data_IF_914581539546
#
_entry.id   IF_914581539546
#
_cell.length_a   1.000
_cell.length_b   1.000
_cell.length_c   1.000
_cell.angle_alpha   90.00
_cell.angle_beta   90.00
_cell.angle_gamma   90.00
#
_symmetry.space_group_name_H-M   'P 1'
#
loop_
_entity.id
_entity.type
_entity.pdbx_description
1 polymer ?
#
# COMPACT_ATOMS: atom_id res chain seq x y z
N UNK A 1 -2.42 0.61 -16.99
CA UNK A 1 -1.76 1.17 -17.71
C UNK A 1 -1.56 2.81 -16.90
N UNK A 2 -0.61 3.47 -16.29
CA UNK A 2 -0.77 4.33 -15.06
C UNK A 2 -1.23 5.69 -15.48
N UNK A 3 -1.68 6.01 -17.00
CA UNK A 3 -2.40 6.79 -17.02
C UNK A 3 -3.92 7.01 -16.80
N UNK A 4 -4.59 5.63 -16.03
CA UNK A 4 -6.14 5.08 -16.71
C UNK A 4 -6.82 6.15 -14.73
N UNK A 5 -5.85 6.98 -14.49
CA UNK A 5 -6.25 7.82 -12.88
C UNK A 5 -6.67 9.11 -13.81
N UNK A 6 -5.86 9.54 -14.61
CA UNK A 6 -6.55 10.92 -14.94
C UNK A 6 -5.23 11.68 -13.93
N UNK A 7 -4.26 11.05 -13.51
CA UNK A 7 -2.50 11.50 -12.50
C UNK A 7 -1.95 12.21 -13.78
N UNK A 8 -1.44 13.29 -13.54
CA UNK A 8 -0.82 14.07 -14.55
C UNK A 8 0.76 12.94 -14.68
N UNK A 9 1.22 12.87 -15.62
CA UNK A 9 2.58 12.25 -15.63
C UNK A 9 3.75 12.52 -14.88
N UNK A 10 3.39 13.95 -14.79
CA UNK A 10 5.04 14.93 -14.02
C UNK A 10 4.90 14.73 -12.34
N UNK A 11 3.63 14.61 -12.27
CA UNK A 11 3.39 13.85 -10.64
C UNK A 11 3.90 12.12 -10.45
N UNK A 12 3.89 11.58 -11.42
CA UNK A 12 4.00 10.29 -11.35
C UNK A 12 5.42 10.60 -11.63
N UNK A 13 6.10 11.05 -12.42
CA UNK A 13 7.86 11.02 -12.79
C UNK A 13 8.31 11.73 -11.43
N UNK A 14 7.48 12.55 -10.67
CA UNK A 14 8.40 12.88 -9.43
C UNK A 14 7.93 11.89 -8.14
N UNK A 15 7.10 11.18 -8.36
CA UNK A 15 6.89 10.37 -7.10
C UNK A 15 8.24 9.29 -7.45
N UNK A 16 8.28 8.54 -9.00
CA UNK A 16 9.23 8.28 -9.03
C UNK A 16 10.69 8.26 -8.65
N UNK A 17 11.27 9.42 -8.80
CA UNK A 17 12.57 10.08 -8.73
C UNK A 17 12.28 10.14 -6.90
N UNK A 18 10.88 10.46 -6.04
CA UNK A 18 11.04 10.80 -4.94
C UNK A 18 11.43 8.81 -4.13
N UNK A 19 11.21 7.84 -4.65
CA UNK A 19 11.34 6.25 -4.10
C UNK A 19 12.65 6.03 -5.23
N UNK A 20 13.48 6.58 -5.76
CA UNK A 20 14.24 6.09 -6.69
C UNK A 20 15.56 5.84 -5.94
N UNK A 21 15.65 4.24 -5.95
CA UNK A 21 17.03 3.93 -5.10
C UNK A 21 17.17 4.21 -3.53
N UNK A 22 16.20 3.86 -2.62
CA UNK A 22 16.30 4.44 -1.52
C UNK A 22 16.84 4.07 -0.55
N UNK A 23 17.72 4.24 0.68
CA UNK A 23 18.74 3.89 1.46
C UNK A 23 17.86 3.50 3.17
N UNK A 24 18.24 3.20 3.94
CA UNK A 24 18.05 3.05 5.35
C UNK A 24 19.18 3.14 5.92
N UNK A 25 19.27 3.25 7.25
CA UNK A 25 19.95 3.12 8.27
C UNK A 25 18.82 2.97 9.99
N UNK A 26 19.34 1.76 10.62
CA UNK A 26 18.81 1.99 11.93
C UNK A 26 19.47 1.89 13.16
N UNK A 27 18.90 3.02 13.96
CA UNK A 27 19.64 3.73 14.87
C UNK A 27 19.10 2.55 15.97
N UNK A 28 19.71 2.05 16.97
CA UNK A 28 20.21 1.49 18.32
C UNK A 28 20.95 1.87 19.36
N UNK A 29 20.35 1.22 20.42
CA UNK A 29 21.84 1.66 21.67
C UNK A 29 22.81 1.01 21.13
N UNK A 30 23.23 0.64 20.39
CA UNK A 30 24.43 -0.27 20.06
C UNK A 30 25.39 0.67 19.36
N UNK A 31 24.46 1.56 18.71
CA UNK A 31 24.71 2.74 17.90
C UNK A 31 23.94 2.78 16.00
N UNK A 32 24.53 3.02 15.23
CA UNK A 32 24.09 3.32 14.09
C UNK A 32 24.56 2.23 12.94
N UNK A 33 23.22 1.75 12.21
CA UNK A 33 24.41 0.85 11.24
C UNK A 33 24.69 1.49 10.09
N UNK A 34 25.50 0.54 9.60
CA UNK A 34 26.05 0.83 7.87
C UNK A 34 24.62 1.31 7.15
N UNK A 35 24.61 2.07 5.86
CA UNK A 35 23.26 2.68 4.99
C UNK A 35 23.14 0.99 4.61
N UNK A 36 22.09 0.93 4.16
CA UNK A 36 21.51 -0.40 3.20
C UNK A 36 20.47 0.10 2.49
N UNK A 37 20.41 -0.66 1.09
CA UNK A 37 19.43 -0.51 0.23
C UNK A 37 18.06 -0.91 0.59
N UNK A 38 17.38 0.03 0.85
CA UNK A 38 15.74 -0.44 0.54
C UNK A 38 15.05 -1.10 -0.66
N UNK A 39 14.78 -2.23 -0.71
CA UNK A 39 14.62 -3.23 -1.75
C UNK A 39 12.66 -2.95 -1.97
N UNK A 40 12.02 -2.79 -1.24
CA UNK A 40 10.93 -2.87 -0.57
C UNK A 40 10.02 -2.11 0.21
N UNK A 41 8.98 -1.76 -0.48
CA UNK A 41 7.89 -0.99 0.37
C UNK A 41 8.22 0.66 0.35
N UNK A 42 7.61 1.34 1.06
CA UNK A 42 7.92 2.94 1.17
C UNK A 42 8.21 3.51 2.23
N UNK A 43 8.82 4.91 2.04
CA UNK A 43 9.00 5.04 3.40
C UNK A 43 8.61 5.91 4.49
N UNK A 44 8.47 4.78 5.95
CA UNK A 44 7.88 5.04 7.10
C UNK A 44 7.85 6.84 7.39
N UNK A 45 6.54 7.43 7.83
CA UNK A 45 6.54 8.87 8.17
C UNK A 45 6.62 10.04 7.19
N UNK A 46 6.45 9.24 5.57
CA UNK A 46 6.06 10.04 4.43
C UNK A 46 5.20 9.93 4.17
N UNK A 47 4.28 11.81 3.92
CA UNK A 47 2.96 11.98 3.39
C UNK A 47 2.28 11.72 2.57
N UNK A 48 3.41 11.41 1.17
CA UNK A 48 2.89 10.60 0.22
C UNK A 48 2.74 9.02 0.47
N UNK A 49 3.38 8.39 1.35
CA UNK A 49 3.31 6.72 1.61
C UNK A 49 1.63 6.27 1.41
N UNK A 50 0.95 6.88 2.09
CA UNK A 50 -0.41 6.88 2.77
C UNK A 50 -1.04 6.90 1.51
N UNK A 51 -0.72 7.82 0.19
CA UNK A 51 -1.49 7.78 -0.66
C UNK A 51 -0.90 6.39 -1.65
N UNK A 52 0.46 6.37 -1.98
CA UNK A 52 0.47 5.32 -2.71
C UNK A 52 0.24 4.07 -2.31
N UNK A 53 -0.13 4.02 -1.22
CA UNK A 53 -0.43 2.63 -0.22
C UNK A 53 -1.95 2.55 -0.83
N UNK A 54 -2.58 3.20 -0.27
CA UNK A 54 -3.98 2.83 -0.88
C UNK A 54 -4.20 3.07 -2.31
N UNK A 55 -3.41 4.03 -3.22
CA UNK A 55 -3.68 3.21 -4.80
C UNK A 55 -3.49 2.11 -5.01
N UNK A 56 -1.90 1.45 -4.55
CA UNK A 56 -2.06 -0.47 -4.54
C UNK A 56 -2.90 -0.73 -4.13
N UNK A 57 -3.23 -0.65 -2.81
CA UNK A 57 -4.88 -1.82 -2.47
C UNK A 57 -5.87 -1.21 -2.67
N UNK A 58 -6.28 -0.50 -3.73
CA UNK A 58 -7.03 0.13 -4.57
C UNK A 58 -7.06 -1.00 -5.81
N UNK A 59 -5.86 -0.89 -6.50
CA UNK A 59 -5.40 -1.84 -7.53
C UNK A 59 -6.11 -3.06 -7.10
N UNK A 60 -5.35 -3.55 -6.20
CA UNK A 60 -5.62 -5.59 -6.03
C UNK A 60 -6.66 -6.08 -5.58
N UNK A 61 -7.28 -4.69 -4.55
CA UNK A 61 -8.64 -5.14 -4.13
C UNK A 61 -9.37 -4.85 -5.16
N UNK A 62 -9.47 -4.32 -5.81
CA UNK A 62 -11.07 -4.17 -6.98
C UNK A 62 -11.93 -5.07 -7.11
N UNK A 63 -11.11 -6.09 -7.60
CA UNK A 63 -12.00 -7.49 -8.15
C UNK A 63 -12.99 -8.03 -6.56
N UNK A 64 -12.18 -7.47 -5.39
CA UNK A 64 -12.57 -8.18 -4.48
C UNK A 64 -13.78 -7.12 -3.38
N UNK A 65 -13.32 -6.15 -3.70
CA UNK A 65 -14.46 -4.86 -2.68
C UNK A 65 -15.58 -4.89 -3.39
N UNK A 66 -16.81 -5.01 -2.00
CA UNK A 66 -18.04 -4.98 -2.38
C UNK A 66 -18.58 -3.93 -1.21
N UNK A 67 -19.45 -3.15 -1.30
CA UNK A 67 -20.08 -2.33 -1.39
C UNK A 67 -20.44 -2.52 0.35
N UNK A 68 -20.32 -1.68 1.63
CA UNK A 68 -20.57 -1.80 2.79
C UNK A 68 -22.14 -2.04 2.96
N UNK A 69 -22.10 -2.72 4.20
CA UNK A 69 -21.09 -3.74 4.76
C UNK A 69 -20.28 -4.09 4.30
N UNK A 70 -20.02 -5.19 3.36
CA UNK A 70 -19.46 -6.11 3.16
C UNK A 70 -18.29 -6.17 2.65
N UNK A 71 -17.29 -5.42 2.17
CA UNK A 71 -15.99 -4.65 2.65
C UNK A 71 -15.77 -3.39 2.69
N UNK A 72 -15.29 -3.66 3.58
CA UNK A 72 -14.02 -2.19 3.81
C UNK A 72 -12.56 -1.73 4.34
N UNK A 73 -12.38 -1.09 3.74
CA UNK A 73 -10.26 -1.43 3.90
C UNK A 73 -10.49 0.35 4.14
N UNK A 74 -9.18 0.43 5.10
CA UNK A 74 -9.11 1.56 5.43
C UNK A 74 -7.50 1.77 6.21
N UNK A 75 -7.06 2.05 5.20
CA UNK A 75 -5.16 2.30 5.58
C UNK A 75 -4.44 0.78 4.95
N UNK A 76 -3.84 0.09 6.17
CA UNK A 76 -3.59 -1.10 5.82
C UNK A 76 -4.36 -2.26 6.17
N UNK A 77 -5.60 -1.83 7.43
CA UNK A 77 -6.61 -2.81 7.95
C UNK A 77 -7.62 -3.21 6.71
N UNK A 78 -8.20 -4.01 6.47
CA UNK A 78 -9.21 -4.92 5.37
C UNK A 78 -10.33 -5.46 6.52
N UNK A 79 -11.39 -5.40 6.61
CA UNK A 79 -12.63 -6.03 6.88
C UNK A 79 -13.38 -6.74 6.05
N UNK A 80 -14.10 -7.91 5.89
CA UNK A 80 -14.90 -8.50 5.15
C UNK A 80 -15.79 -9.00 6.13
N UNK A 81 -17.20 -9.05 5.31
CA UNK A 81 -18.32 -9.46 5.99
C UNK A 81 -18.94 -10.24 5.55
N UNK A 82 -19.90 -11.26 5.76
CA UNK A 82 -20.42 -12.41 5.18
C UNK A 82 -21.93 -12.85 6.09
N UNK A 83 -23.01 -13.39 5.66
CA UNK A 83 -23.98 -13.77 6.03
C UNK A 83 -23.70 -15.30 6.22
N UNK A 84 -22.85 -15.85 6.45
CA UNK A 84 -22.35 -17.31 6.72
C UNK A 84 -20.88 -17.31 6.15
N UNK A 85 -20.47 -18.36 7.44
CA UNK A 85 -19.11 -18.80 7.85
C UNK A 85 -18.53 -19.05 6.31
N UNK A 86 -19.60 -19.90 5.55
CA UNK A 86 -18.80 -20.38 4.27
C UNK A 86 -18.22 -19.31 3.00
N UNK A 87 -18.95 -18.59 3.05
CA UNK A 87 -18.73 -16.91 2.18
C UNK A 87 -17.43 -16.41 2.73
N UNK A 88 -17.68 -16.15 4.02
CA UNK A 88 -16.66 -15.66 4.73
C UNK A 88 -15.29 -16.33 4.47
N UNK A 89 -14.98 -17.43 4.82
CA UNK A 89 -14.38 -18.09 4.59
C UNK A 89 -13.86 -18.31 2.82
N UNK A 90 -14.54 -18.28 2.15
CA UNK A 90 -14.31 -18.17 0.62
C UNK A 90 -13.54 -16.98 0.35
N UNK A 91 -14.36 -15.89 0.70
CA UNK A 91 -13.80 -14.15 0.35
C UNK A 91 -12.36 -13.96 0.91
N UNK A 92 -11.98 -14.44 1.94
CA UNK A 92 -10.44 -14.44 2.87
C UNK A 92 -9.50 -14.99 1.69
N UNK A 93 -10.26 -16.30 1.16
CA UNK A 93 -9.13 -17.38 0.64
C UNK A 93 -8.63 -17.03 -0.79
N UNK A 94 -9.42 -15.72 -1.25
CA UNK A 94 -9.77 -15.33 -2.85
C UNK A 94 -8.28 -14.65 -3.14
#
# INVERSE_FOLDING_TARGET
>A
MPYEHGVPKELIDRARILYSSPKGRVQAAAGTSVEFPISVGVHQGSALSPLLFVVVMDAISRDLQQPVPWTLLHADDAMLASNDRIGLQKQAQA
#
